data_IF_676013095432
#
_entry.id   IF_676013095432
#
_cell.length_a   1.000
_cell.length_b   1.000
_cell.length_c   1.000
_cell.angle_alpha   90.00
_cell.angle_beta   90.00
_cell.angle_gamma   90.00
#
_symmetry.space_group_name_H-M   'P 1'
#
loop_
_entity.id
_entity.type
_entity.pdbx_description
1 polymer ?
#
# COMPACT_ATOMS: atom_id res chain seq x y z
N UNK A 1 6.81 -6.29 -7.43
CA UNK A 1 6.34 -5.52 -6.21
C UNK A 1 7.53 -5.01 -5.89
N UNK A 2 7.36 -3.96 -5.71
CA UNK A 2 8.65 -2.74 -5.38
C UNK A 2 8.15 -2.43 -3.57
N UNK A 3 9.59 -2.16 -3.08
CA UNK A 3 8.94 -1.74 -1.42
C UNK A 3 9.71 -0.53 -1.11
N UNK A 4 9.37 -0.15 -0.54
CA UNK A 4 10.41 1.46 -0.21
C UNK A 4 10.80 0.75 1.52
N UNK A 5 11.47 1.93 2.03
CA UNK A 5 12.37 1.55 2.79
C UNK A 5 10.74 1.45 4.19
N UNK A 6 9.81 2.44 4.04
CA UNK A 6 9.08 3.41 4.87
C UNK A 6 8.22 1.59 5.38
N UNK A 7 7.61 1.73 4.04
CA UNK A 7 7.21 0.22 3.63
C UNK A 7 7.82 -1.08 4.99
N UNK A 8 8.92 -1.24 4.57
CA UNK A 8 9.66 -2.72 5.58
C UNK A 8 9.92 -2.10 6.96
N UNK A 9 9.82 -0.81 7.11
CA UNK A 9 9.66 0.02 8.81
C UNK A 9 8.41 -0.44 9.17
N UNK A 10 7.19 -0.76 8.60
CA UNK A 10 5.75 -0.71 9.10
C UNK A 10 5.75 -2.15 9.05
N UNK A 11 6.32 -2.57 8.21
CA UNK A 11 5.95 -4.20 8.41
C UNK A 11 6.75 -4.75 9.55
N UNK A 12 8.05 -4.68 9.87
CA UNK A 12 9.17 -4.87 10.83
C UNK A 12 7.96 -4.56 12.08
N UNK A 13 7.08 -3.51 12.17
CA UNK A 13 6.54 -2.91 13.77
C UNK A 13 5.14 -3.60 14.09
N UNK A 14 4.74 -4.67 13.13
CA UNK A 14 3.86 -5.47 13.18
C UNK A 14 3.71 -5.81 13.89
N UNK A 15 2.30 -6.58 14.79
CA UNK A 15 2.18 -7.66 15.63
C UNK A 15 2.49 -9.02 14.68
N UNK A 16 2.73 -10.62 14.89
CA UNK A 16 2.99 -11.23 14.49
C UNK A 16 1.91 -11.87 13.25
N UNK A 17 0.69 -11.57 13.85
CA UNK A 17 -0.83 -11.98 13.50
C UNK A 17 -1.26 -10.69 12.35
N UNK A 18 -0.40 -9.82 12.51
CA UNK A 18 -0.64 -8.89 11.59
C UNK A 18 0.36 -9.22 10.33
N UNK A 19 1.60 -9.28 10.96
CA UNK A 19 2.19 -9.42 9.27
C UNK A 19 2.25 -11.07 8.55
N UNK A 20 1.35 -11.85 9.12
CA UNK A 20 1.38 -13.11 8.12
C UNK A 20 -0.14 -12.44 7.52
N UNK A 21 -1.43 -11.61 8.15
CA UNK A 21 -2.18 -11.38 7.34
C UNK A 21 -1.83 -10.24 6.06
N UNK A 22 -1.03 -9.71 6.34
CA UNK A 22 -0.65 -8.82 5.69
C UNK A 22 0.23 -9.24 4.47
N UNK A 23 1.66 -10.37 4.24
CA UNK A 23 1.84 -11.88 3.63
C UNK A 23 0.99 -12.80 2.75
N UNK A 24 -0.15 -12.50 3.39
CA UNK A 24 -1.70 -12.88 3.06
C UNK A 24 -1.97 -12.34 2.05
N UNK A 25 -2.68 -11.32 2.10
CA UNK A 25 -2.86 -10.16 1.32
C UNK A 25 -2.04 -9.74 -0.06
N UNK A 26 -0.67 -9.39 0.43
CA UNK A 26 0.28 -9.67 -0.29
C UNK A 26 0.66 -11.21 -1.70
N UNK A 27 0.44 -11.83 -1.29
CA UNK A 27 -0.12 -13.10 -2.12
C UNK A 27 -1.21 -13.10 -3.05
N UNK A 28 -2.28 -12.58 -2.38
CA UNK A 28 -3.28 -12.56 -2.99
C UNK A 28 -3.14 -11.52 -3.93
N UNK A 29 -2.99 -10.22 -3.47
CA UNK A 29 -2.94 -9.30 -4.80
C UNK A 29 -1.28 -9.77 -6.20
N UNK A 30 -0.62 -10.56 -5.86
CA UNK A 30 0.10 -10.96 -6.72
C UNK A 30 -0.32 -11.85 -7.57
N UNK A 31 -1.25 -12.77 -7.11
CA UNK A 31 -1.27 -14.02 -7.64
C UNK A 31 -3.28 -13.68 -9.08
N UNK A 32 -3.95 -12.80 -8.25
CA UNK A 32 -5.36 -13.19 -8.63
C UNK A 32 -5.41 -11.80 -9.58
N UNK A 33 -6.06 -12.06 -10.87
CA UNK A 33 -6.27 -10.89 -11.92
C UNK A 33 -7.39 -9.84 -11.53
N UNK A 34 -8.06 -10.51 -10.38
CA UNK A 34 -9.29 -9.16 -9.63
C UNK A 34 -8.96 -9.49 -8.99
N UNK A 35 -9.07 -8.24 -7.80
CA UNK A 35 -8.53 -8.19 -6.02
C UNK A 35 -9.70 -8.04 -5.59
N UNK A 36 -10.47 -8.03 -4.62
CA UNK A 36 -11.34 -8.31 -4.01
C UNK A 36 -11.06 -6.70 -3.26
N UNK A 37 -12.50 -6.16 -3.43
CA UNK A 37 -12.47 -5.07 -2.74
C UNK A 37 -12.27 -4.51 -1.05
N UNK A 38 -12.15 -6.44 -0.73
CA UNK A 38 -11.91 -6.28 0.77
C UNK A 38 -10.46 -6.06 0.88
N UNK A 39 -9.97 -6.40 -0.08
CA UNK A 39 -8.30 -6.14 -0.13
C UNK A 39 -7.57 -5.07 -0.79
N UNK A 40 -8.77 -4.35 -1.52
CA UNK A 40 -8.00 -3.25 -2.56
C UNK A 40 -8.82 -2.37 -2.95
N UNK A 41 -8.65 -1.38 -3.33
CA UNK A 41 -9.64 0.15 -2.72
C UNK A 41 -8.58 1.38 -3.26
N UNK A 42 -9.29 2.21 -3.71
CA UNK A 42 -8.66 3.49 -4.57
C UNK A 42 -9.29 4.60 -3.21
N UNK A 43 -8.18 5.17 -2.99
CA UNK A 43 -7.91 5.84 -1.90
C UNK A 43 -8.39 7.46 -2.76
N UNK A 44 -9.85 8.03 -2.21
CA UNK A 44 -10.87 9.27 -2.67
C UNK A 44 -9.33 10.18 -3.13
N UNK A 45 -9.91 10.60 -4.05
CA UNK A 45 -9.42 12.05 -4.54
C UNK A 45 -7.56 11.87 -4.62
N UNK A 46 -7.28 10.22 -5.35
CA UNK A 46 -5.76 10.77 -4.68
C UNK A 46 -5.64 9.82 -6.22
N UNK A 47 -4.23 9.28 -6.57
CA UNK A 47 -3.72 8.03 -7.76
C UNK A 47 -3.16 7.15 -6.88
N UNK A 48 -3.56 6.84 -5.51
CA UNK A 48 -3.24 5.46 -4.81
C UNK A 48 -4.59 4.95 -4.62
N UNK A 49 -3.58 3.33 -4.34
CA UNK A 49 -4.96 2.67 -3.82
C UNK A 49 -4.34 2.25 -2.47
N UNK A 50 -5.27 1.73 -1.55
CA UNK A 50 -5.12 1.37 -0.46
C UNK A 50 -5.02 -0.38 -0.14
N UNK A 51 -4.06 -1.43 0.40
CA UNK A 51 -4.75 -2.72 0.92
C UNK A 51 -4.95 -2.68 1.84
N UNK A 52 -5.87 -3.47 2.22
CA UNK A 52 -6.65 -3.60 3.81
C UNK A 52 -6.23 -4.34 4.12
N UNK A 53 -5.59 -5.11 5.78
CA UNK A 53 -5.61 -5.75 6.47
C UNK A 53 -6.29 -5.18 8.22
N UNK A 54 -7.10 -6.07 8.02
CA UNK A 54 -7.86 -6.02 9.58
C UNK A 54 -7.63 -7.54 10.39
N UNK A 55 -7.16 -6.89 11.52
CA UNK A 55 -6.52 -8.36 12.83
C UNK A 55 -6.78 -7.25 13.49
N UNK A 56 -7.69 -7.42 14.26
CA UNK A 56 -7.76 -6.59 15.56
C UNK A 56 -7.93 -5.16 15.27
N UNK A 57 -6.86 -4.89 14.71
CA UNK A 57 -7.20 -3.29 14.22
C UNK A 57 -6.89 -3.80 12.49
N UNK A 58 -7.43 -2.10 12.26
CA UNK A 58 -7.17 -1.82 10.94
C UNK A 58 -6.17 -1.08 10.65
N UNK A 59 -5.49 -1.99 9.69
CA UNK A 59 -4.04 -1.23 9.15
C UNK A 59 -4.33 -1.17 7.46
N UNK A 60 -3.38 -0.46 7.06
CA UNK A 60 -3.76 -0.10 5.23
C UNK A 60 -2.30 -0.14 4.78
N UNK A 61 -2.13 -0.15 3.94
CA UNK A 61 -0.56 0.15 2.88
C UNK A 61 -1.18 0.89 1.86
N UNK A 62 -0.17 1.75 1.60
CA UNK A 62 -1.12 2.91 0.52
C UNK A 62 0.28 2.42 -1.11
N UNK A 63 -0.28 1.90 -1.95
CA UNK A 63 0.67 1.79 -3.20
C UNK A 63 0.06 2.43 -3.91
N UNK A 64 0.93 2.16 -5.11
CA UNK A 64 1.04 3.06 -6.24
C UNK A 64 1.30 1.99 -7.72
N UNK A 65 0.32 2.21 -8.36
CA UNK A 65 0.37 1.20 -9.80
C UNK A 65 1.54 1.76 -10.60
N UNK A 66 2.41 1.47 -11.03
CA UNK A 66 3.62 2.09 -11.48
C UNK A 66 3.09 2.06 -13.22
N UNK A 67 2.91 0.69 -13.83
CA UNK A 67 2.66 0.32 -15.47
C UNK A 67 1.05 0.48 -16.11
N UNK A 68 0.34 1.14 -14.72
CA UNK A 68 -1.09 1.11 -15.35
C UNK A 68 -2.11 2.21 -13.60
N UNK A 69 -2.81 2.57 -14.61
CA UNK A 69 -3.87 3.51 -13.62
C UNK A 69 -4.72 2.43 -13.11
N UNK A 70 -5.00 1.33 -13.61
CA UNK A 70 -6.32 0.55 -12.90
C UNK A 70 -5.58 -0.95 -11.97
N UNK A 71 -5.51 -0.74 -10.51
CA UNK A 71 -4.66 -1.77 -10.11
C UNK A 71 -5.04 -2.78 -10.56
N UNK A 72 -6.32 -3.59 -11.03
CA UNK A 72 -6.15 -5.15 -11.34
C UNK A 72 -5.79 -5.09 -12.99
N UNK A 73 -4.97 -4.09 -13.52
CA UNK A 73 -4.44 -4.21 -14.73
C UNK A 73 -3.17 -3.54 -14.69
N UNK A 74 -2.66 -3.58 -13.39
CA UNK A 74 -1.13 -2.91 -13.14
C UNK A 74 -0.20 -4.29 -13.10
N UNK A 75 0.86 -4.51 -13.44
CA UNK A 75 1.59 -5.78 -13.45
C UNK A 75 3.19 -5.47 -12.36
N UNK A 76 3.02 -3.86 -11.92
CA UNK A 76 4.20 -3.37 -10.86
C UNK A 76 3.36 -2.32 -9.93
N UNK A 77 3.56 -2.74 -9.03
CA UNK A 77 3.17 -2.16 -7.70
C UNK A 77 4.25 -1.66 -6.93
N UNK A 78 4.35 -0.41 -6.71
CA UNK A 78 5.18 0.04 -5.34
C UNK A 78 4.37 0.37 -3.86
N UNK A 79 4.79 -0.55 -3.00
CA UNK A 79 4.21 -0.56 -1.45
C UNK A 79 4.81 0.63 -1.12
N UNK A 80 4.16 1.99 -0.57
CA UNK A 80 5.00 2.91 -0.14
C UNK A 80 5.37 3.06 1.01
N UNK A 81 4.02 3.36 1.75
CA UNK A 81 4.11 3.41 3.41
C UNK A 81 2.78 2.70 4.15
N UNK A 82 2.65 1.99 5.29
CA UNK A 82 1.10 2.15 6.11
C UNK A 82 1.18 3.14 7.55
N UNK A 83 -0.05 2.01 7.67
CA UNK A 83 -0.45 2.87 8.89
C UNK A 83 -1.62 2.27 9.18
N UNK A 84 -2.06 2.53 10.91
CA UNK A 84 -3.24 1.50 11.82
C UNK A 84 -3.94 3.21 11.76
N UNK A 85 -5.13 2.47 10.76
CA UNK A 85 -6.25 3.46 10.61
C UNK A 85 -7.64 3.65 11.71
N UNK A 86 -7.11 5.04 12.22
CA UNK A 86 -8.33 5.16 13.39
C UNK A 86 -9.55 6.28 13.09
N UNK A 87 -8.80 6.95 11.78
CA UNK A 87 -9.93 8.02 11.62
C UNK A 87 -9.55 8.56 10.40
N UNK A 88 -10.41 9.17 9.38
CA UNK A 88 -10.11 9.79 8.07
C UNK A 88 -9.36 10.85 8.07
N UNK A 89 -8.90 11.28 8.90
CA UNK A 89 -7.79 11.95 9.01
C UNK A 89 -6.20 11.09 8.48
N UNK A 90 -6.00 10.09 9.18
CA UNK A 90 -5.02 9.13 8.75
C UNK A 90 -4.76 8.96 7.68
N UNK A 91 -5.76 9.12 6.27
CA UNK A 91 -5.55 9.32 5.42
C UNK A 91 -4.94 10.24 4.37
N UNK A 92 -5.45 11.38 4.94
CA UNK A 92 -4.04 12.96 4.71
C UNK A 92 -2.64 12.78 4.95
N UNK A 93 -2.36 12.09 6.10
CA UNK A 93 -0.88 11.84 6.46
C UNK A 93 -0.35 10.74 5.79
N UNK A 94 -1.14 9.69 5.44
CA UNK A 94 -0.36 8.39 4.79
C UNK A 94 -0.47 9.37 3.45
N UNK A 95 -1.38 9.71 2.56
CA UNK A 95 -1.22 9.87 1.23
C UNK A 95 -0.25 10.71 0.81
N UNK A 96 0.25 12.01 2.17
CA UNK A 96 0.77 12.81 1.89
C UNK A 96 2.52 12.54 2.37
N UNK A 97 3.04 11.58 3.10
CA UNK A 97 3.88 11.21 2.96
C UNK A 97 4.11 9.61 1.73
N UNK A 98 3.51 9.28 1.14
CA UNK A 98 3.42 8.76 0.16
C UNK A 98 3.73 9.31 -1.49
N UNK A 99 3.28 10.73 -1.26
CA UNK A 99 3.65 11.49 -2.06
C UNK A 99 5.17 11.82 -2.35
N UNK A 100 5.90 11.83 -0.88
CA UNK A 100 7.26 12.03 -0.91
C UNK A 100 7.90 10.52 -1.05
N UNK A 101 7.46 9.89 -0.38
CA UNK A 101 8.16 8.60 -0.58
C UNK A 101 8.36 8.65 -2.56
N UNK A 102 7.51 8.35 -3.17
CA UNK A 102 7.40 8.54 -4.44
C UNK A 102 8.21 9.35 -5.20
N UNK A 103 8.44 10.75 -5.23
CA UNK A 103 9.08 11.54 -5.91
C UNK A 103 10.27 11.45 -4.81
N UNK A 104 10.92 10.88 -4.27
CA UNK A 104 12.04 10.65 -3.67
C UNK A 104 12.59 9.44 -4.52
N UNK A 105 11.39 8.50 -4.66
CA UNK A 105 12.14 7.36 -5.48
C UNK A 105 12.01 7.60 -7.06
N UNK A 106 11.23 8.39 -7.61
CA UNK A 106 11.39 9.33 -8.75
C UNK A 106 12.78 9.60 -9.50
N UNK A 107 13.13 10.80 -8.15
CA UNK A 107 14.09 11.60 -8.16
C UNK A 107 15.38 10.62 -8.61
N UNK A 108 15.43 9.80 -7.72
CA UNK A 108 16.68 8.55 -7.32
C UNK A 108 16.91 8.07 -8.78
N UNK A 109 15.35 7.88 -9.39
CA UNK A 109 15.45 6.88 -10.78
C UNK A 109 15.95 7.87 -11.94
N UNK A 110 15.54 9.39 -12.00
CA UNK A 110 15.76 9.96 -12.95
C UNK A 110 17.71 10.66 -13.24
N UNK A 111 17.86 9.67 -14.31
CA UNK A 111 19.19 10.68 -14.97
C UNK A 111 19.19 10.54 -16.27
#
# INVERSE_FOLDING_TARGET
MIRSTEFDEFYNSLPTNAQKKLDYVLNVVSEVKVVNIQFVKQIEKTEFYELRVQVGNEYRVVVFTIDHLNFNEATQIFLLNGFMKKSKKDYKFATEKARTILKRYTDENED
#
